data_IF_627011721930
#
_entry.id   IF_627011721930
#
_cell.length_a   1.000
_cell.length_b   1.000
_cell.length_c   1.000
_cell.angle_alpha   90.00
_cell.angle_beta   90.00
_cell.angle_gamma   90.00
#
_symmetry.space_group_name_H-M   'P 1'
#
loop_
_entity.id
_entity.type
_entity.pdbx_description
1 polymer ?
#
# COMPACT_ATOMS: atom_id res chain seq x y z
N UNK A 1 -14.11 -8.82 34.39
CA UNK A 1 -14.32 -7.36 32.90
C UNK A 1 -15.79 -7.56 32.52
N UNK A 2 -16.37 -6.40 31.36
CA UNK A 2 -17.29 -6.53 30.65
C UNK A 2 -16.64 -6.58 29.55
N UNK A 3 -16.77 -7.44 28.45
CA UNK A 3 -16.58 -7.47 27.03
C UNK A 3 -17.31 -7.62 26.48
N UNK A 4 -17.18 -6.26 25.16
CA UNK A 4 -17.67 -6.01 23.91
C UNK A 4 -17.00 -6.79 22.88
N UNK A 5 -17.61 -8.12 22.19
CA UNK A 5 -16.44 -8.69 21.11
C UNK A 5 -17.44 -8.69 20.12
N UNK A 6 -16.49 -8.64 18.79
CA UNK A 6 -16.96 -8.51 17.60
C UNK A 6 -16.04 -10.10 16.64
N UNK A 7 -17.30 -11.12 17.24
CA UNK A 7 -17.22 -12.64 17.28
C UNK A 7 -17.12 -12.56 15.13
N UNK A 8 -16.43 -13.70 14.62
CA UNK A 8 -16.61 -13.89 13.57
C UNK A 8 -16.52 -13.31 12.17
N UNK A 9 -15.17 -12.29 12.56
CA UNK A 9 -14.60 -11.31 11.56
C UNK A 9 -14.97 -11.11 10.42
N UNK A 10 -14.81 -10.65 9.14
CA UNK A 10 -15.20 -10.36 8.03
C UNK A 10 -14.98 -11.51 6.88
N UNK A 11 -16.09 -11.43 6.02
CA UNK A 11 -16.32 -12.30 5.15
C UNK A 11 -15.19 -12.28 4.22
N UNK A 12 -14.77 -13.35 3.29
CA UNK A 12 -13.79 -13.19 2.43
C UNK A 12 -14.74 -12.37 1.09
N UNK A 13 -14.16 -11.16 0.73
CA UNK A 13 -14.14 -10.70 -0.16
C UNK A 13 -13.47 -10.13 -1.43
N UNK A 14 -12.27 -10.94 -1.37
CA UNK A 14 -11.48 -11.06 -2.91
C UNK A 14 -12.12 -13.11 -3.68
N UNK A 15 -11.82 -13.18 -4.52
CA UNK A 15 -11.89 -14.27 -5.40
C UNK A 15 -10.31 -15.01 -5.17
N UNK A 16 -9.66 -14.48 -4.94
CA UNK A 16 -7.85 -14.94 -4.25
C UNK A 16 -8.23 -15.00 -3.21
N UNK A 17 -7.06 -16.65 -2.75
CA UNK A 17 -7.29 -16.59 -0.93
C UNK A 17 -6.16 -15.83 -0.58
N UNK A 18 -5.19 -15.93 -1.62
CA UNK A 18 -3.51 -15.31 -0.85
C UNK A 18 -4.20 -13.80 -0.79
N UNK A 19 -5.40 -13.05 -1.39
CA UNK A 19 -5.76 -11.73 -1.33
C UNK A 19 -6.14 -11.77 0.17
N UNK A 20 -7.13 -12.46 0.35
CA UNK A 20 -7.72 -12.24 1.79
C UNK A 20 -6.92 -12.61 2.91
N UNK A 21 -5.82 -13.35 2.61
CA UNK A 21 -4.80 -13.85 3.78
C UNK A 21 -3.88 -12.73 3.96
N UNK A 22 -3.18 -12.23 2.75
CA UNK A 22 -2.55 -11.25 2.96
C UNK A 22 -3.14 -10.07 3.82
N UNK A 23 -4.16 -9.47 2.76
CA UNK A 23 -4.47 -8.15 3.61
C UNK A 23 -5.55 -8.20 5.11
N UNK A 24 -6.06 -9.41 5.36
CA UNK A 24 -7.24 -9.80 6.77
C UNK A 24 -6.30 -9.52 7.71
N UNK A 25 -6.74 -8.80 8.57
CA UNK A 25 -5.95 -8.72 10.07
C UNK A 25 -6.95 -8.15 10.88
N UNK A 26 -7.15 -8.62 12.09
CA UNK A 26 -6.82 -8.03 13.74
C UNK A 26 -5.45 -7.28 14.00
N UNK A 27 -6.54 -5.52 14.19
CA UNK A 27 -6.01 -4.74 14.70
C UNK A 27 -6.01 -4.09 16.23
N UNK A 28 -5.72 -3.53 17.00
CA UNK A 28 -6.10 -2.95 18.29
C UNK A 28 -5.15 -1.61 18.26
N UNK A 29 -5.76 -0.54 18.91
CA UNK A 29 -4.86 0.65 19.34
C UNK A 29 -4.68 1.09 20.61
N UNK A 30 -4.04 1.06 21.59
CA UNK A 30 -3.99 1.27 22.83
C UNK A 30 -2.61 2.56 23.19
N UNK A 31 -3.31 3.75 23.57
CA UNK A 31 -2.69 4.92 23.70
C UNK A 31 -1.53 5.40 22.79
N UNK A 32 -2.51 5.17 20.87
CA UNK A 32 -1.25 5.48 20.57
C UNK A 32 -0.37 4.61 19.52
N UNK A 33 -0.53 3.49 20.25
CA UNK A 33 0.35 2.43 19.80
C UNK A 33 -0.67 1.25 19.23
N UNK A 34 -0.75 0.75 17.61
CA UNK A 34 -1.11 -0.01 16.59
C UNK A 34 -0.03 -1.60 17.24
N UNK A 35 -1.78 -2.39 17.28
CA UNK A 35 -0.89 -3.89 16.83
C UNK A 35 -1.52 -4.16 15.90
N UNK A 36 -1.19 -4.96 14.95
CA UNK A 36 -1.40 -5.64 13.52
C UNK A 36 -1.15 -6.93 13.53
N UNK A 37 -2.17 -7.66 13.57
CA UNK A 37 -1.76 -9.12 13.77
C UNK A 37 -2.35 -10.33 12.90
N UNK A 38 -1.50 -11.07 11.81
CA UNK A 38 -2.14 -11.69 10.82
C UNK A 38 -1.31 -12.90 10.94
N UNK A 39 -2.23 -13.90 10.40
CA UNK A 39 -2.24 -15.26 10.49
C UNK A 39 -1.18 -15.96 8.98
N UNK A 40 -0.21 -16.65 9.38
CA UNK A 40 1.04 -16.67 8.59
C UNK A 40 1.07 -17.98 7.61
N UNK A 41 -0.45 -18.78 7.43
CA UNK A 41 -0.08 -20.02 6.84
C UNK A 41 -1.08 -20.50 7.48
N UNK A 42 -2.02 -21.44 6.56
CA UNK A 42 -3.42 -22.46 7.04
C UNK A 42 -3.04 -23.28 8.03
N UNK A 43 -2.67 -23.54 8.79
CA UNK A 43 -2.18 -23.86 10.23
C UNK A 43 -2.04 -23.28 11.17
N UNK A 44 -1.92 -22.19 10.79
CA UNK A 44 -1.12 -21.37 12.19
C UNK A 44 -2.43 -20.26 12.62
N UNK A 45 -3.17 -20.68 13.73
CA UNK A 45 -3.74 -20.00 14.80
C UNK A 45 -3.38 -19.00 15.35
N UNK A 46 -3.96 -18.12 15.79
CA UNK A 46 -2.94 -17.22 16.81
C UNK A 46 -4.29 -17.14 18.20
N UNK A 47 -3.56 -17.97 19.10
CA UNK A 47 -4.52 -17.43 20.65
C UNK A 47 -5.16 -16.71 21.15
N UNK A 48 -6.30 -16.88 21.63
CA UNK A 48 -6.63 -15.18 22.69
C UNK A 48 -5.41 -14.39 23.04
N UNK A 49 -5.02 -13.65 22.81
CA UNK A 49 -3.85 -12.55 23.42
C UNK A 49 -4.60 -11.18 24.17
N UNK A 50 -4.24 -11.09 25.16
CA UNK A 50 -4.86 -9.96 26.10
C UNK A 50 -3.51 -8.90 26.14
N UNK A 51 -4.53 -7.17 25.36
CA UNK A 51 -3.44 -6.34 25.45
C UNK A 51 -3.75 -5.29 26.60
N UNK A 52 -3.52 -5.36 27.76
CA UNK A 52 -3.84 -4.64 29.10
C UNK A 52 -3.50 -3.05 27.97
N UNK A 53 -4.21 -2.24 28.95
CA UNK A 53 -4.04 -0.83 28.96
C UNK A 53 -5.28 -0.22 28.27
N UNK A 54 -5.16 1.45 28.14
CA UNK A 54 -6.30 2.24 27.55
C UNK A 54 -6.33 2.07 25.98
N UNK A 55 -7.14 1.41 25.87
CA UNK A 55 -7.90 0.83 24.53
C UNK A 55 -8.27 2.03 23.98
N UNK A 56 -8.32 2.41 22.30
CA UNK A 56 -8.70 3.53 22.01
C UNK A 56 -10.13 2.46 20.95
N UNK A 57 -9.30 1.78 20.69
CA UNK A 57 -10.43 0.67 19.41
C UNK A 57 -9.75 -0.65 19.22
N UNK A 58 -10.71 -1.30 18.40
CA UNK A 58 -10.14 -2.75 18.27
C UNK A 58 -10.72 -3.27 16.66
N UNK A 59 -10.47 -3.62 15.79
CA UNK A 59 -10.68 -4.12 14.50
C UNK A 59 -10.42 -5.06 13.84
N UNK A 60 -11.51 -5.63 13.02
CA UNK A 60 -10.52 -6.66 12.07
C UNK A 60 -11.04 -6.25 10.65
N UNK A 61 -9.87 -6.05 10.03
CA UNK A 61 -9.97 -5.77 7.93
C UNK A 61 -9.62 -7.04 7.75
N UNK A 62 -10.68 -6.33 6.55
CA UNK A 62 -9.86 -7.25 5.00
C UNK A 62 -8.85 -6.23 3.68
N UNK A 63 -9.02 -6.40 2.80
CA UNK A 63 -8.37 -5.32 1.69
C UNK A 63 -9.23 -4.25 1.66
N UNK A 64 -10.51 -4.50 1.36
CA UNK A 64 -11.16 -3.09 1.71
C UNK A 64 -12.56 -2.46 2.05
N UNK A 65 -12.63 -3.48 3.39
CA UNK A 65 -13.18 -3.30 4.38
C UNK A 65 -13.02 -3.70 5.93
N UNK A 66 -13.54 -2.74 6.20
CA UNK A 66 -13.40 -3.13 8.06
C UNK A 66 -14.77 -3.03 9.10
N UNK A 67 -14.58 -4.01 10.15
CA UNK A 67 -15.58 -3.59 11.18
C UNK A 67 -14.51 -2.87 12.64
N UNK A 68 -14.83 -2.07 12.91
CA UNK A 68 -13.93 -1.16 14.40
C UNK A 68 -15.28 -1.10 15.32
N UNK A 69 -14.68 -1.75 16.63
CA UNK A 69 -15.04 -1.39 17.59
C UNK A 69 -14.37 -0.10 18.18
N UNK A 70 -15.10 1.04 18.13
CA UNK A 70 -14.39 2.19 18.66
C UNK A 70 -15.03 2.45 20.36
N UNK A 71 -14.12 3.05 21.14
CA UNK A 71 -14.10 3.10 22.75
C UNK A 71 -14.59 4.74 23.12
N UNK A 72 -15.68 4.85 23.64
CA UNK A 72 -16.06 6.13 24.08
C UNK A 72 -15.82 6.83 25.54
N UNK A 73 -15.32 5.60 26.10
CA UNK A 73 -14.74 5.61 27.73
C UNK A 73 -13.35 4.76 28.04
N UNK A 74 -13.24 4.56 29.80
CA UNK A 74 -12.15 4.36 30.09
C UNK A 74 -12.17 2.99 29.31
N UNK A 75 -11.39 2.42 28.22
CA UNK A 75 -11.23 1.06 27.69
C UNK A 75 -10.10 0.53 28.33
N UNK A 76 -10.06 -0.62 29.34
CA UNK A 76 -9.20 -1.62 29.96
C UNK A 76 -7.75 -2.31 29.16
N UNK A 77 -8.75 -3.20 28.49
CA UNK A 77 -8.08 -3.94 27.44
C UNK A 77 -8.56 -4.11 25.96
N UNK A 78 -7.49 -4.87 24.80
CA UNK A 78 -8.16 -5.57 24.37
C UNK A 78 -8.01 -7.21 23.90
N UNK A 79 -8.59 -7.94 23.17
CA UNK A 79 -8.27 -9.41 22.78
C UNK A 79 -8.15 -9.23 21.53
N UNK A 80 -7.53 -10.21 20.96
CA UNK A 80 -7.13 -10.45 19.64
C UNK A 80 -6.93 -12.06 19.25
N UNK A 81 -7.82 -12.73 18.51
CA UNK A 81 -7.44 -14.29 18.19
C UNK A 81 -7.40 -14.02 16.92
N UNK A 82 -7.31 -15.35 16.17
CA UNK A 82 -7.38 -15.52 15.18
C UNK A 82 -7.69 -16.73 14.80
N UNK A 83 -8.46 -18.05 13.87
CA UNK A 83 -8.70 -19.45 13.86
C UNK A 83 -9.02 -18.82 12.09
N UNK A 84 -8.19 -20.60 11.07
CA UNK A 84 -8.39 -20.48 9.93
C UNK A 84 -9.81 -21.63 9.79
N UNK A 85 -10.94 -20.97 9.36
CA UNK A 85 -11.39 -21.89 9.30
C UNK A 85 -12.05 -22.74 7.26
N UNK A 86 -12.44 -23.42 7.18
CA UNK A 86 -12.78 -23.70 6.10
C UNK A 86 -13.97 -23.21 5.27
N UNK A 87 -13.97 -22.44 4.46
CA UNK A 87 -15.53 -22.01 3.72
C UNK A 87 -15.65 -22.23 2.29
N UNK A 88 -16.47 -23.16 1.92
CA UNK A 88 -16.94 -23.65 0.85
C UNK A 88 -15.44 -24.34 0.09
N UNK A 89 -15.05 -23.97 -0.84
CA UNK A 89 -13.52 -24.55 -1.36
C UNK A 89 -12.63 -24.00 -1.13
N UNK A 90 -12.26 -22.85 -0.54
CA UNK A 90 -11.05 -22.44 0.07
C UNK A 90 -10.61 -23.04 0.78
N UNK A 91 -9.42 -22.98 0.96
CA UNK A 91 -8.01 -24.35 1.43
C UNK A 91 -7.80 -23.20 3.04
N UNK A 92 -8.05 -21.96 2.90
CA UNK A 92 -7.99 -20.93 4.24
C UNK A 92 -8.74 -20.00 4.08
N UNK A 93 -9.42 -19.48 5.35
CA UNK A 93 -10.10 -18.04 5.43
C UNK A 93 -9.91 -17.90 7.03
N UNK A 94 -9.29 -17.27 7.23
CA UNK A 94 -8.57 -16.18 8.42
C UNK A 94 -10.13 -15.58 8.75
N UNK A 95 -10.16 -16.34 10.29
CA UNK A 95 -11.43 -16.01 10.99
C UNK A 95 -10.86 -14.91 12.21
N UNK A 96 -10.67 -13.57 12.13
CA UNK A 96 -10.54 -12.71 13.24
C UNK A 96 -11.37 -12.49 14.24
N UNK A 97 -11.13 -12.20 14.97
CA UNK A 97 -12.09 -12.34 16.98
C UNK A 97 -11.36 -11.36 17.76
N UNK A 98 -11.86 -9.96 17.40
CA UNK A 98 -11.49 -8.68 18.25
C UNK A 98 -12.49 -8.59 19.68
N UNK A 99 -12.21 -7.95 20.89
CA UNK A 99 -12.80 -7.67 21.77
C UNK A 99 -12.21 -6.60 22.65
N UNK A 100 -13.05 -5.52 23.23
CA UNK A 100 -12.96 -4.44 23.67
C UNK A 100 -13.54 -4.98 25.30
N UNK A 101 -12.49 -4.74 26.34
CA UNK A 101 -12.54 -4.83 27.58
C UNK A 101 -13.13 -3.02 28.36
N UNK A 102 -13.96 -3.49 29.25
CA UNK A 102 -14.58 -2.43 30.58
C UNK A 102 -14.15 -3.09 31.70
N UNK A 103 -13.87 -1.99 32.87
CA UNK A 103 -13.69 -2.43 34.25
C UNK A 103 -15.25 -2.55 34.67
N UNK A 104 -15.12 -3.58 35.47
CA UNK A 104 -16.55 -4.33 36.26
C UNK A 104 -17.64 -3.06 36.99
N UNK A 105 -16.85 -1.97 37.62
CA UNK A 105 -17.63 -1.02 38.38
C UNK A 105 -17.71 -0.23 37.20
N UNK A 106 -17.86 -0.06 36.24
CA UNK A 106 -18.06 1.17 35.17
C UNK A 106 -19.68 1.08 35.21
N UNK A 107 -20.22 2.70 35.29
CA UNK A 107 -21.73 2.65 35.66
C UNK A 107 -22.36 2.66 33.88
N UNK A 108 -21.63 3.25 33.12
CA UNK A 108 -22.17 2.84 31.82
C UNK A 108 -20.80 2.38 31.00
N UNK A 109 -20.99 1.56 29.93
CA UNK A 109 -19.92 1.65 28.88
C UNK A 109 -21.05 2.05 27.26
N UNK A 110 -19.86 2.62 26.87
CA UNK A 110 -20.71 3.18 25.39
C UNK A 110 -19.46 2.97 24.29
N UNK A 111 -20.00 2.32 23.49
CA UNK A 111 -19.16 1.86 22.10
C UNK A 111 -19.98 2.12 20.72
N UNK A 112 -19.29 2.95 19.66
CA UNK A 112 -19.24 2.52 18.29
C UNK A 112 -19.04 1.38 17.57
N UNK A 113 -19.82 0.99 16.51
CA UNK A 113 -19.70 0.50 15.56
C UNK A 113 -19.26 0.90 14.26
N UNK A 114 -18.03 1.03 13.58
CA UNK A 114 -17.76 0.78 12.09
C UNK A 114 -17.94 0.05 11.46
N UNK A 115 -18.55 -0.39 10.32
CA UNK A 115 -18.68 -1.58 9.59
C UNK A 115 -19.21 -0.65 8.27
N UNK A 116 -17.71 -0.85 7.20
CA UNK A 116 -17.93 -0.28 5.88
C UNK A 116 -16.73 -0.66 5.35
N UNK A 117 -16.95 0.54 4.35
CA UNK A 117 -15.15 0.73 3.25
C UNK A 117 -13.95 0.94 4.07
N UNK A 118 -13.36 0.80 3.67
CA UNK A 118 -11.59 1.42 3.61
C UNK A 118 -11.35 2.52 3.62
N UNK A 119 -12.05 3.35 2.98
CA UNK A 119 -12.36 4.73 2.17
C UNK A 119 -11.59 5.50 3.39
N UNK A 120 -11.05 6.53 2.98
CA UNK A 120 -10.06 7.68 4.20
C UNK A 120 -11.09 8.82 4.56
N UNK A 121 -12.11 8.88 3.84
CA UNK A 121 -13.19 10.22 4.58
C UNK A 121 -14.05 9.83 5.36
N UNK A 122 -14.29 8.24 5.27
CA UNK A 122 -15.28 7.67 5.86
C UNK A 122 -14.97 7.54 7.22
N UNK A 123 -13.30 6.62 7.30
CA UNK A 123 -12.89 6.47 8.22
C UNK A 123 -12.40 8.04 9.26
N UNK A 124 -11.93 9.07 8.77
CA UNK A 124 -11.61 10.09 9.28
C UNK A 124 -12.52 10.76 9.84
N UNK A 125 -13.91 10.75 9.62
CA UNK A 125 -14.96 10.79 9.97
C UNK A 125 -15.31 10.18 11.54
N UNK A 126 -14.98 9.33 11.60
CA UNK A 126 -14.52 8.61 13.19
C UNK A 126 -14.42 9.52 14.17
N UNK A 127 -13.62 10.31 13.74
CA UNK A 127 -13.28 11.02 15.16
C UNK A 127 -12.22 10.60 15.68
N UNK A 128 -11.54 9.32 15.18
CA UNK A 128 -10.69 7.99 15.84
C UNK A 128 -9.68 8.42 14.88
N UNK A 129 -8.36 7.56 15.75
CA UNK A 129 -6.88 7.27 14.98
C UNK A 129 -7.14 5.70 13.99
N UNK A 130 -8.44 5.73 13.74
CA UNK A 130 -8.99 4.52 13.11
C UNK A 130 -7.95 4.54 11.25
N UNK A 131 -7.28 5.60 11.06
CA UNK A 131 -7.16 5.74 9.30
C UNK A 131 -5.70 5.56 9.60
N UNK A 132 -4.84 5.02 10.56
CA UNK A 132 -3.58 4.39 10.70
C UNK A 132 -3.57 2.75 10.49
N UNK A 133 -4.84 2.58 10.41
CA UNK A 133 -5.04 0.98 9.76
C UNK A 133 -4.68 1.24 8.36
N UNK A 134 -4.76 2.26 7.60
CA UNK A 134 -4.40 2.49 5.95
C UNK A 134 -3.24 2.32 5.96
N UNK A 135 -2.66 1.07 5.10
CA UNK A 135 -1.59 0.82 4.25
C UNK A 135 -0.79 1.91 3.61
N UNK A 136 -0.10 2.92 3.84
CA UNK A 136 0.12 4.30 3.02
C UNK A 136 1.68 4.38 2.47
N UNK A 137 2.12 2.72 3.35
CA UNK A 137 3.69 2.41 2.82
C UNK A 137 4.45 3.01 3.68
N UNK A 138 6.07 3.18 3.98
CA UNK A 138 7.27 3.18 4.70
C UNK A 138 6.51 5.04 5.03
N UNK A 139 7.52 5.12 5.93
CA UNK A 139 7.38 6.69 5.92
C UNK A 139 7.58 7.87 5.21
N UNK A 140 8.45 7.45 4.02
CA UNK A 140 8.95 8.43 3.19
C UNK A 140 7.66 8.53 1.82
N UNK A 141 7.17 7.17 1.54
CA UNK A 141 6.20 7.41 0.64
C UNK A 141 4.86 7.55 1.23
N UNK A 142 4.52 7.65 2.65
CA UNK A 142 2.85 7.98 3.15
C UNK A 142 2.38 9.50 2.59
N UNK A 143 3.47 10.11 2.76
CA UNK A 143 2.72 11.47 2.07
C UNK A 143 2.64 11.66 0.61
N UNK A 144 3.24 11.31 -0.04
CA UNK A 144 3.33 10.99 -1.61
C UNK A 144 1.91 9.87 -1.72
N UNK A 145 1.70 9.13 -1.02
CA UNK A 145 0.65 8.33 -1.19
C UNK A 145 -0.95 9.02 -1.13
N UNK A 146 -1.12 9.74 0.20
CA UNK A 146 -2.05 10.14 0.49
C UNK A 146 -2.33 11.91 -0.31
N UNK A 147 -1.42 12.17 -0.43
CA UNK A 147 -1.56 13.41 -1.97
C UNK A 147 -1.91 13.11 -3.08
N UNK A 148 -1.65 11.53 -3.32
CA UNK A 148 -2.12 10.98 -4.91
C UNK A 148 -3.28 11.20 -4.58
N UNK A 149 -3.61 10.12 -3.53
CA UNK A 149 -5.35 9.77 -3.54
C UNK A 149 -5.94 10.55 -3.68
N UNK A 150 -5.59 12.28 -2.56
CA UNK A 150 -6.24 13.08 -2.47
C UNK A 150 -6.43 13.66 -3.90
N UNK A 151 -5.39 13.58 -4.54
CA UNK A 151 -5.37 14.61 -5.85
C UNK A 151 -6.33 13.89 -7.03
N UNK A 152 -6.25 11.56 -7.12
CA UNK A 152 -7.36 11.49 -7.93
C UNK A 152 -8.69 11.77 -7.47
N UNK A 153 -8.89 11.92 -6.09
CA UNK A 153 -10.74 11.69 -5.54
C UNK A 153 -10.88 13.54 -6.28
N UNK A 154 -9.86 14.07 -5.56
CA UNK A 154 -10.29 16.30 -6.20
C UNK A 154 -10.09 15.79 -7.93
N UNK A 155 -9.65 15.58 -8.65
CA UNK A 155 -9.92 15.20 -9.81
C UNK A 155 -11.11 15.06 -10.30
N UNK A 156 -11.15 13.82 -9.67
CA UNK A 156 -12.47 12.74 -9.75
C UNK A 156 -14.12 13.10 -9.18
N UNK A 157 -14.05 13.88 -8.27
CA UNK A 157 -14.71 15.02 -8.11
C UNK A 157 -15.38 16.15 -8.86
N UNK A 158 -14.11 16.95 -8.88
CA UNK A 158 -14.12 18.32 -9.51
C UNK A 158 -14.68 18.50 -11.13
N UNK A 159 -13.97 17.57 -11.77
CA UNK A 159 -14.08 16.94 -12.98
C UNK A 159 -15.80 16.07 -13.50
N UNK A 160 -15.89 15.24 -12.52
CA UNK A 160 -16.90 14.55 -12.68
C UNK A 160 -16.72 13.60 -13.29
N UNK A 161 -15.19 12.89 -13.71
CA UNK A 161 -14.66 11.90 -14.66
C UNK A 161 -14.55 10.32 -14.11
N UNK A 162 -15.12 9.52 -14.92
CA UNK A 162 -14.84 8.27 -14.24
C UNK A 162 -13.17 7.94 -14.03
N UNK A 163 -12.87 7.29 -12.93
CA UNK A 163 -11.60 7.41 -12.76
C UNK A 163 -10.24 6.70 -13.89
N UNK A 164 -11.00 5.69 -14.44
CA UNK A 164 -10.00 5.38 -15.73
C UNK A 164 -9.27 6.70 -16.18
N UNK A 165 -10.35 7.52 -16.29
CA UNK A 165 -9.93 8.77 -17.19
C UNK A 165 -9.40 9.59 -16.67
N UNK A 166 -9.47 9.80 -14.71
CA UNK A 166 -8.44 10.93 -14.43
C UNK A 166 -7.17 10.41 -14.34
N UNK A 167 -7.42 8.29 -14.21
CA UNK A 167 -5.72 8.03 -13.94
C UNK A 167 -4.69 8.61 -15.35
N UNK A 168 -5.88 8.45 -16.39
CA UNK A 168 -4.65 9.17 -17.76
C UNK A 168 -4.76 10.33 -17.58
N UNK A 169 -5.54 11.32 -17.00
CA UNK A 169 -5.30 13.10 -16.54
C UNK A 169 -3.51 12.80 -15.91
N UNK A 170 -3.82 11.87 -15.23
CA UNK A 170 -2.97 11.97 -13.70
C UNK A 170 -2.10 11.58 -14.47
N UNK A 171 -1.56 10.61 -15.47
CA UNK A 171 -0.31 10.32 -15.93
C UNK A 171 0.36 11.20 -16.62
N UNK A 172 -0.70 12.07 -17.59
CA UNK A 172 -0.70 12.75 -18.41
C UNK A 172 0.67 14.52 -17.59
N UNK A 173 -0.43 14.24 -16.32
CA UNK A 173 0.01 15.59 -15.15
C UNK A 173 1.05 15.25 -14.75
N UNK A 174 1.41 13.77 -14.48
CA UNK A 174 2.90 13.47 -13.86
C UNK A 174 3.99 13.91 -15.12
N UNK A 175 3.60 13.45 -16.31
CA UNK A 175 4.66 13.23 -17.28
C UNK A 175 4.98 15.03 -17.81
N UNK A 176 3.88 15.88 -17.72
CA UNK A 176 4.00 17.07 -17.40
C UNK A 176 5.41 17.32 -16.70
N UNK A 177 4.74 17.62 -15.23
CA UNK A 177 5.72 17.77 -14.32
C UNK A 177 6.84 17.39 -14.46
N UNK A 178 7.15 16.18 -14.45
CA UNK A 178 8.30 15.71 -14.33
C UNK A 178 9.49 15.60 -16.14
N UNK A 179 8.60 16.26 -17.13
CA UNK A 179 9.08 16.50 -18.18
C UNK A 179 10.37 17.48 -18.31
N UNK A 180 10.36 18.37 -17.98
CA UNK A 180 11.52 18.89 -17.70
C UNK A 180 12.99 18.23 -17.47
N UNK A 181 12.65 17.50 -16.11
CA UNK A 181 13.33 16.99 -15.03
C UNK A 181 14.41 15.23 -15.98
N UNK A 182 13.04 15.27 -16.25
CA UNK A 182 13.82 14.18 -17.53
C UNK A 182 14.49 14.28 -18.63
N UNK A 183 14.19 15.77 -19.54
CA UNK A 183 15.17 16.39 -20.94
C UNK A 183 16.18 16.30 -19.99
N UNK A 184 16.31 17.19 -19.03
CA UNK A 184 17.31 17.14 -18.10
C UNK A 184 18.57 16.02 -17.91
N UNK A 185 17.90 14.70 -17.56
CA UNK A 185 18.33 13.88 -17.35
C UNK A 185 19.03 12.91 -18.57
N UNK A 186 18.11 12.80 -19.74
CA UNK A 186 18.48 12.69 -20.99
C UNK A 186 19.57 13.08 -21.63
N UNK A 187 19.67 14.53 -21.92
CA UNK A 187 20.75 15.51 -22.09
C UNK A 187 21.98 15.28 -21.27
N UNK A 188 22.16 14.56 -20.09
CA UNK A 188 23.40 14.37 -19.46
C UNK A 188 23.62 12.58 -19.46
N UNK A 189 22.60 11.88 -20.28
CA UNK A 189 23.03 10.76 -20.65
C UNK A 189 23.35 10.64 -22.06
N UNK A 190 23.01 11.74 -22.97
CA UNK A 190 23.78 12.19 -24.08
C UNK A 190 24.93 12.25 -24.42
N UNK A 191 25.26 13.36 -22.95
CA UNK A 191 26.79 13.70 -22.96
C UNK A 191 27.46 12.43 -22.29
N UNK A 192 27.38 11.77 -21.86
CA UNK A 192 27.76 10.67 -21.32
C UNK A 192 28.25 9.52 -22.09
N UNK A 193 27.42 9.36 -23.09
CA UNK A 193 27.40 8.10 -24.42
C UNK A 193 28.30 8.70 -25.56
N UNK A 194 28.69 10.45 -25.47
CA UNK A 194 29.40 10.65 -26.25
C UNK A 194 31.44 10.16 -25.85
N UNK A 195 31.17 10.57 -24.82
CA UNK A 195 32.53 10.51 -23.86
C UNK A 195 32.62 8.78 -23.21
N UNK A 196 31.81 7.72 -23.53
CA UNK A 196 31.59 6.36 -23.38
C UNK A 196 32.99 5.90 -24.01
N UNK A 197 33.54 6.23 -25.65
CA UNK A 197 34.81 5.35 -26.21
C UNK A 197 36.09 5.90 -25.73
N UNK A 198 35.78 7.32 -25.23
CA UNK A 198 37.70 7.72 -24.76
C UNK A 198 37.24 7.07 -23.18
N UNK A 199 36.30 6.97 -22.38
CA UNK A 199 36.22 5.63 -21.38
C UNK A 199 36.63 4.79 -21.49
N UNK A 200 36.66 3.58 -22.51
CA UNK A 200 37.09 2.49 -23.05
C UNK A 200 38.08 2.43 -23.07
N UNK A 201 38.99 3.72 -23.78
CA UNK A 201 40.17 3.57 -24.19
C UNK A 201 41.03 3.56 -22.94
N UNK A 202 40.56 4.35 -21.91
CA UNK A 202 41.56 4.34 -20.47
C UNK A 202 41.25 3.24 -19.77
N UNK A 203 39.72 2.35 -19.58
CA UNK A 203 39.64 1.66 -19.33
C UNK A 203 40.97 0.46 -19.95
N UNK A 204 41.21 0.32 -20.97
CA UNK A 204 41.91 -0.53 -21.48
C UNK A 204 43.60 -0.67 -21.21
N UNK A 205 43.91 1.06 -20.83
CA UNK A 205 44.72 1.78 -20.48
C UNK A 205 45.40 1.58 -19.14
N UNK A 206 44.54 1.55 -18.22
CA UNK A 206 44.88 1.68 -17.00
C UNK A 206 44.09 -0.33 -16.49
N UNK A 207 44.27 -0.71 -16.45
CA UNK A 207 43.22 -2.08 -16.30
C UNK A 207 44.14 -2.83 -15.39
N UNK A 208 45.26 -2.40 -14.96
CA UNK A 208 46.33 -3.18 -13.77
C UNK A 208 46.06 -1.97 -12.99
N UNK A 209 45.59 -0.95 -12.49
CA UNK A 209 45.64 -0.06 -11.60
C UNK A 209 44.08 0.80 -11.40
N UNK A 210 43.25 -0.06 -10.50
CA UNK A 210 41.98 0.60 -10.15
C UNK A 210 41.71 1.94 -9.79
N UNK A 211 42.51 2.41 -8.67
CA UNK A 211 42.57 3.44 -8.22
C UNK A 211 43.34 4.97 -9.27
N UNK A 212 43.87 4.23 -10.18
CA UNK A 212 44.36 5.50 -11.04
C UNK A 212 43.08 5.58 -12.02
N UNK A 213 42.19 4.24 -12.69
CA UNK A 213 41.47 4.61 -13.93
C UNK A 213 40.40 5.32 -12.88
N UNK A 214 39.84 4.71 -11.64
CA UNK A 214 38.74 5.95 -10.99
C UNK A 214 39.12 7.22 -10.88
N UNK A 215 40.41 7.58 -10.53
CA UNK A 215 40.58 8.63 -10.69
C UNK A 215 40.35 9.69 -12.00
N UNK A 216 40.83 8.74 -13.00
CA UNK A 216 41.18 9.76 -14.47
C UNK A 216 39.85 9.77 -15.33
N UNK A 217 38.87 8.46 -14.65
CA UNK A 217 37.90 8.56 -14.83
C UNK A 217 36.71 9.80 -14.36
N UNK A 218 36.79 9.81 -13.06
CA UNK A 218 35.80 11.31 -12.55
C UNK A 218 36.75 12.35 -12.96
N UNK A 219 38.06 12.57 -13.17
CA UNK A 219 38.50 13.69 -14.02
C UNK A 219 38.06 13.81 -15.45
N UNK A 220 38.04 12.94 -15.95
CA UNK A 220 37.19 13.17 -17.52
C UNK A 220 35.77 13.30 -17.32
N UNK A 221 35.11 13.09 -16.50
CA UNK A 221 33.09 13.35 -16.20
C UNK A 221 33.26 14.86 -16.23
N UNK A 222 34.56 15.39 -14.99
CA UNK A 222 34.82 16.93 -14.62
C UNK A 222 34.59 17.75 -15.78
N UNK A 223 35.97 17.47 -16.46
CA UNK A 223 36.40 18.16 -17.84
C UNK A 223 35.44 18.24 -18.47
N UNK A 224 34.82 17.28 -19.01
CA UNK A 224 32.89 17.44 -19.86
C UNK A 224 31.92 17.87 -19.36
N UNK A 225 31.97 18.19 -18.11
CA UNK A 225 30.98 18.84 -17.41
C UNK A 225 29.60 17.99 -17.18
N UNK A 226 30.32 16.54 -17.22
CA UNK A 226 28.85 15.43 -17.00
C UNK A 226 29.18 14.93 -15.56
N UNK A 227 27.38 14.61 -15.25
CA UNK A 227 27.49 14.15 -13.84
C UNK A 227 27.36 12.49 -13.94
N UNK A 228 27.86 11.72 -13.73
CA UNK A 228 27.23 10.29 -13.72
C UNK A 228 26.20 9.65 -13.63
N UNK A 229 25.94 10.81 -12.26
CA UNK A 229 24.82 10.06 -11.42
C UNK A 229 23.60 11.03 -11.87
N UNK A 230 23.41 12.11 -12.81
CA UNK A 230 22.54 12.42 -13.52
C UNK A 230 21.36 12.04 -14.37
N UNK A 231 21.97 10.22 -14.56
CA UNK A 231 20.80 9.67 -15.55
C UNK A 231 20.29 8.67 -13.98
N UNK A 232 20.79 8.14 -13.13
CA UNK A 232 20.22 8.17 -11.99
C UNK A 232 19.06 8.78 -11.39
N UNK A 233 19.18 10.01 -10.93
CA UNK A 233 18.24 10.76 -10.56
C UNK A 233 16.89 10.57 -10.55
N UNK A 234 16.69 10.44 -11.91
CA UNK A 234 15.03 10.61 -12.40
C UNK A 234 14.69 9.08 -11.85
N UNK A 235 15.43 8.26 -11.94
CA UNK A 235 15.05 6.75 -11.51
C UNK A 235 14.81 6.70 -9.73
N UNK A 236 15.73 7.71 -9.29
CA UNK A 236 15.88 7.67 -8.13
C UNK A 236 14.58 8.69 -7.24
N UNK A 237 13.87 9.74 -7.76
CA UNK A 237 13.09 10.21 -7.92
C UNK A 237 11.41 9.50 -8.23
N UNK A 238 11.47 8.95 -9.37
CA UNK A 238 10.46 7.98 -9.77
C UNK A 238 10.45 6.90 -8.81
N UNK A 239 10.98 6.13 -8.06
CA UNK A 239 11.02 5.21 -7.86
C UNK A 239 9.69 5.66 -6.67
N UNK A 240 10.18 6.45 -5.35
CA UNK A 240 9.50 6.44 -4.57
C UNK A 240 7.44 6.64 -4.92
N UNK A 241 7.59 7.75 -5.90
CA UNK A 241 6.22 7.91 -6.93
C UNK A 241 5.54 6.50 -7.30
N UNK A 242 6.36 5.66 -7.97
CA UNK A 242 5.97 4.36 -8.44
C UNK A 242 5.30 3.65 -7.05
N UNK A 243 5.51 3.40 -6.31
CA UNK A 243 5.75 2.94 -5.01
C UNK A 243 4.36 3.16 -4.09
N UNK A 244 4.44 4.61 -4.45
CA UNK A 244 3.36 5.55 -3.95
C UNK A 244 2.28 4.98 -4.99
N UNK A 245 2.13 5.01 -5.97
CA UNK A 245 0.69 4.80 -7.33
C UNK A 245 0.57 3.39 -6.69
N UNK A 246 1.31 2.34 -6.71
CA UNK A 246 1.23 1.03 -6.58
C UNK A 246 0.71 0.36 -5.01
N UNK A 247 1.37 1.21 -4.21
CA UNK A 247 0.30 1.25 -2.91
C UNK A 247 -0.97 2.04 -3.27
N UNK A 248 -1.46 2.88 -2.99
CA UNK A 248 -2.45 3.21 -3.59
C UNK A 248 -3.63 2.59 -3.99
N UNK A 249 -2.97 1.54 -5.47
CA UNK A 249 -3.92 1.23 -6.22
C UNK A 249 -4.12 -0.14 -6.12
N UNK A 250 -3.23 -0.52 -5.30
CA UNK A 250 -3.77 -2.18 -4.23
C UNK A 250 -4.23 -1.78 -2.96
N UNK A 251 -4.29 -0.80 -2.38
CA UNK A 251 -4.85 -0.13 -0.92
C UNK A 251 -6.24 0.14 -0.74
N UNK A 252 -6.38 1.01 -1.95
CA UNK A 252 -7.68 1.99 -1.85
C UNK A 252 -8.98 1.56 -2.29
N UNK A 253 -10.11 1.56 -1.98
CA UNK A 253 -11.33 0.81 -2.50
C UNK A 253 -11.75 1.82 -3.61
N UNK A 254 -11.23 2.77 -3.72
CA UNK A 254 -12.25 3.73 -5.00
C UNK A 254 -11.86 3.32 -6.15
N UNK A 255 -11.11 2.74 -6.74
CA UNK A 255 -10.28 1.75 -7.87
C UNK A 255 -11.53 0.39 -7.87
N UNK A 256 -12.37 0.07 -6.82
CA UNK A 256 -12.84 -1.14 -6.46
C UNK A 256 -14.00 -1.48 -7.63
N UNK A 257 -14.18 -2.15 -8.20
CA UNK A 257 -15.35 -2.12 -8.96
C UNK A 257 -15.60 -1.23 -10.14
N UNK A 258 -14.44 0.17 -10.24
CA UNK A 258 -14.35 1.08 -11.19
C UNK A 258 -14.38 0.40 -12.64
N UNK A 259 -15.57 0.90 -14.02
CA UNK A 259 -14.79 0.10 -15.30
C UNK A 259 -14.16 1.51 -15.46
N UNK A 260 -13.22 1.23 -16.70
CA UNK A 260 -12.72 2.21 -17.61
C UNK A 260 -13.19 2.42 -18.86
N UNK A 261 -12.51 1.49 -19.83
CA UNK A 261 -12.96 1.28 -21.86
C UNK A 261 -12.57 -0.06 -21.74
N UNK A 262 -13.57 -0.47 -23.01
CA UNK A 262 -13.10 -1.57 -23.55
C UNK A 262 -13.53 -3.14 -22.34
N UNK A 263 -12.78 -4.25 -22.24
CA UNK A 263 -12.73 -5.44 -21.73
C UNK A 263 -12.62 -4.52 -19.92
N UNK A 264 -11.91 -3.17 -19.94
CA UNK A 264 -11.75 -2.80 -18.36
C UNK A 264 -12.87 -2.63 -17.53
N UNK A 265 -13.54 -3.96 -16.65
CA UNK A 265 -14.48 -3.70 -15.82
C UNK A 265 -14.26 -3.32 -14.12
N UNK A 266 -12.65 -3.75 -14.48
CA UNK A 266 -12.35 -3.17 -13.05
C UNK A 266 -11.01 -2.69 -12.52
N UNK A 267 -10.69 -1.53 -12.18
CA UNK A 267 -9.17 -0.98 -12.14
C UNK A 267 -8.72 -1.83 -10.79
N UNK A 268 -9.58 -2.47 -10.12
CA UNK A 268 -8.52 -2.66 -8.80
C UNK A 268 -7.95 -4.16 -9.28
N UNK A 269 -8.33 -4.96 -10.01
CA UNK A 269 -8.06 -6.40 -10.42
C UNK A 269 -6.80 -6.37 -11.71
N UNK A 270 -6.49 -7.50 -11.54
CA UNK A 270 -5.38 -7.68 -12.78
C UNK A 270 -6.08 -7.86 -14.24
N UNK A 271 -6.14 -7.09 -15.68
CA UNK A 271 -6.63 -7.53 -16.56
C UNK A 271 -6.78 -8.49 -17.24
N UNK A 272 -7.83 -9.25 -17.98
CA UNK A 272 -7.61 -10.61 -18.22
C UNK A 272 -8.21 -10.54 -19.85
N UNK A 273 -7.16 -10.18 -20.83
CA UNK A 273 -7.75 -10.22 -22.14
C UNK A 273 -7.97 -11.06 -22.57
N UNK A 274 -7.86 -12.44 -22.31
CA UNK A 274 -8.13 -13.91 -22.96
C UNK A 274 -8.70 -14.86 -21.52
N UNK A 275 -9.16 -15.43 -21.66
CA UNK A 275 -8.93 -16.67 -20.41
C UNK A 275 -8.71 -17.85 -21.29
N UNK A 276 -7.54 -18.39 -20.67
CA UNK A 276 -6.75 -19.42 -20.90
C UNK A 276 -6.74 -20.76 -20.28
N UNK A 277 -7.23 -21.89 -21.30
CA UNK A 277 -7.44 -23.20 -20.17
C UNK A 277 -6.30 -23.85 -19.42
N UNK A 278 -5.20 -22.79 -19.06
CA UNK A 278 -3.65 -23.17 -18.93
C UNK A 278 -3.20 -21.71 -17.94
N UNK A 279 -2.50 -21.98 -16.93
CA UNK A 279 -1.36 -20.21 -16.49
C UNK A 279 -0.55 -20.60 -17.20
N UNK A 280 0.06 -19.48 -17.66
CA UNK A 280 1.08 -19.08 -17.96
C UNK A 280 1.91 -18.14 -16.71
N UNK A 281 3.20 -18.30 -16.65
CA UNK A 281 3.70 -17.56 -15.51
C UNK A 281 4.02 -15.90 -15.92
N UNK A 282 3.52 -15.25 -14.62
CA UNK A 282 2.67 -13.60 -14.78
C UNK A 282 1.64 -13.52 -15.42
N UNK A 283 1.01 -14.22 -16.52
CA UNK A 283 -0.23 -13.62 -16.68
C UNK A 283 -1.40 -14.33 -16.20
N UNK A 284 -1.23 -15.41 -15.74
CA UNK A 284 -2.05 -16.27 -14.89
C UNK A 284 -2.85 -17.05 -15.85
N UNK A 285 -3.92 -17.77 -15.39
CA UNK A 285 -5.01 -18.54 -16.88
C UNK A 285 -6.36 -17.51 -17.30
N UNK A 286 -6.18 -16.27 -16.48
CA UNK A 286 -6.98 -15.70 -16.66
C UNK A 286 -8.33 -14.96 -15.51
#
# INVERSE_FOLDING_TARGET
SLELVWAGGLRPSEKRVDEDVQYGSGIISRAGEIEDVQTKGADKNIGRTIYNGQTDWAAVRSKYFISALLIEGPGSFATISAENMVLGDREQTPLYQVSVGFPLDASAVSSRLYLGPLDVDYISSTGTSLDETMNWGWAIIRPISKGILWGLKFMHNALRLNYGVVLLLFALLIRFVTGPLTKKSFESTQRMQKIQPEIKKMQAKFKSDPQRLNRETMAMYKKHGVNPLGGCLLMLIQMPLLMALFIVFRTTIEFRGQPFVLWITDLSKPDIVFSLPFSIPVYGDG
#
